data_IF_575040907951
#
_entry.id   IF_575040907951
#
_cell.length_a   1.000
_cell.length_b   1.000
_cell.length_c   1.000
_cell.angle_alpha   90.00
_cell.angle_beta   90.00
_cell.angle_gamma   90.00
#
_symmetry.space_group_name_H-M   'P 1'
#
loop_
_entity.id
_entity.type
_entity.pdbx_description
1 polymer ?
#
# COMPACT_ATOMS: atom_id res chain seq x y z
N UNK A 1 7.45 -5.01 2.67
CA UNK A 1 7.99 -4.85 0.94
C UNK A 1 9.46 -4.14 1.65
N UNK A 2 10.39 -4.17 0.36
CA UNK A 2 12.07 -3.54 1.00
C UNK A 2 13.16 -4.87 1.81
N UNK A 3 12.58 -5.93 2.09
CA UNK A 3 13.32 -6.54 3.42
C UNK A 3 14.52 -7.31 2.52
N UNK A 4 15.18 -6.40 1.93
CA UNK A 4 16.66 -7.00 0.98
C UNK A 4 18.06 -7.14 1.54
N UNK A 5 18.50 -8.07 0.99
CA UNK A 5 19.70 -8.90 2.07
C UNK A 5 20.81 -7.64 2.08
N UNK A 6 21.07 -6.64 1.55
CA UNK A 6 22.12 -5.21 1.45
C UNK A 6 21.08 -4.13 1.15
N UNK A 7 22.15 -2.70 2.00
CA UNK A 7 20.92 -1.48 1.44
C UNK A 7 20.88 -0.93 0.16
N UNK A 8 19.54 -0.57 0.35
CA UNK A 8 19.10 -0.09 -0.84
C UNK A 8 18.54 1.43 -0.88
N UNK A 9 17.71 1.74 -2.06
CA UNK A 9 17.47 2.94 -2.24
C UNK A 9 16.73 2.95 -2.99
N UNK A 10 15.61 2.36 -2.62
CA UNK A 10 13.72 1.93 -3.73
C UNK A 10 13.28 3.13 -3.31
N UNK A 11 12.57 2.97 -2.50
CA UNK A 11 11.28 3.16 -1.62
C UNK A 11 11.97 4.44 -0.56
N UNK A 12 12.98 4.08 0.26
CA UNK A 12 14.18 5.32 0.83
C UNK A 12 15.19 4.37 1.10
N UNK A 13 16.06 5.36 1.89
CA UNK A 13 17.53 4.80 2.22
C UNK A 13 17.55 4.02 3.09
N UNK A 14 17.12 2.49 3.01
CA UNK A 14 16.85 1.52 4.20
C UNK A 14 17.90 0.83 4.10
N UNK A 15 18.49 0.01 5.52
CA UNK A 15 19.82 -0.50 5.58
C UNK A 15 19.33 -2.09 5.13
N UNK A 16 20.44 -3.10 4.84
CA UNK A 16 20.46 -4.43 4.58
C UNK A 16 19.55 -4.90 6.10
N UNK A 17 18.57 -6.25 5.37
CA UNK A 17 17.64 -6.38 6.44
C UNK A 17 16.64 -5.93 7.37
N UNK A 18 16.25 -4.81 6.33
CA UNK A 18 15.55 -3.80 7.68
C UNK A 18 14.31 -4.19 8.70
N UNK A 19 14.11 -5.33 8.37
CA UNK A 19 13.02 -6.19 8.94
C UNK A 19 13.57 -6.35 10.31
N UNK A 20 14.36 -7.12 10.41
CA UNK A 20 15.70 -7.71 11.53
C UNK A 20 16.03 -6.29 11.65
N UNK A 21 16.44 -5.20 11.66
CA UNK A 21 17.05 -4.20 12.16
C UNK A 21 15.93 -3.30 12.92
N UNK A 22 14.48 -2.99 12.31
CA UNK A 22 13.25 -2.86 13.25
C UNK A 22 13.28 -3.32 14.11
N UNK A 23 13.06 -4.82 13.98
CA UNK A 23 12.34 -5.74 15.47
C UNK A 23 14.03 -5.41 16.67
N UNK A 24 14.99 -4.79 16.08
CA UNK A 24 16.12 -5.13 17.25
C UNK A 24 15.79 -3.80 17.63
N UNK A 25 15.28 -2.48 17.07
CA UNK A 25 15.02 -1.29 17.51
C UNK A 25 14.04 -1.53 18.62
N UNK A 26 13.04 -2.24 17.73
CA UNK A 26 11.63 -2.41 19.30
C UNK A 26 11.75 -2.80 20.61
N UNK A 27 12.79 -4.16 20.55
CA UNK A 27 13.31 -5.25 21.70
C UNK A 27 14.25 -4.33 22.28
N UNK A 28 14.65 -2.88 21.67
CA UNK A 28 15.80 -2.69 22.79
C UNK A 28 15.69 -1.41 23.35
N UNK A 29 13.87 -0.65 22.61
CA UNK A 29 13.63 0.66 23.03
C UNK A 29 13.14 0.93 24.57
N UNK A 30 13.39 1.87 25.00
CA UNK A 30 12.91 2.11 26.19
C UNK A 30 11.64 2.05 26.69
N UNK A 31 10.67 2.86 25.49
CA UNK A 31 9.36 2.90 25.84
C UNK A 31 8.33 2.01 24.46
N UNK A 32 7.46 1.40 24.44
CA UNK A 32 6.78 0.90 23.11
C UNK A 32 6.62 2.34 21.86
N UNK A 33 6.10 2.98 22.09
CA UNK A 33 5.96 4.36 21.78
C UNK A 33 7.26 4.85 20.88
N UNK A 34 8.23 4.94 22.00
CA UNK A 34 9.45 5.49 21.21
C UNK A 34 10.32 4.57 20.47
N UNK A 35 10.24 3.30 20.76
CA UNK A 35 10.48 1.70 19.54
C UNK A 35 9.41 2.38 18.39
N UNK A 36 8.04 2.52 18.20
CA UNK A 36 7.66 2.60 16.73
C UNK A 36 8.14 3.78 16.39
N UNK A 37 8.02 4.79 16.64
CA UNK A 37 8.86 5.85 16.29
C UNK A 37 10.18 5.93 15.61
N UNK A 38 11.11 5.32 15.80
CA UNK A 38 12.03 5.02 15.85
C UNK A 38 12.15 3.94 14.66
N UNK A 39 11.34 3.16 14.62
CA UNK A 39 11.09 2.07 13.46
C UNK A 39 10.35 2.91 12.19
N UNK A 40 9.33 3.90 12.24
CA UNK A 40 8.66 4.62 11.77
C UNK A 40 9.94 5.72 10.64
N UNK A 41 10.85 6.19 11.52
CA UNK A 41 11.67 7.16 10.96
C UNK A 41 12.48 6.48 10.31
N UNK A 42 13.12 5.06 10.20
CA UNK A 42 14.19 4.49 9.52
C UNK A 42 13.53 4.64 7.82
N UNK A 43 11.90 4.34 7.66
CA UNK A 43 11.53 4.80 6.50
C UNK A 43 10.47 5.78 6.20
N UNK A 44 10.75 7.08 7.09
CA UNK A 44 10.56 8.54 6.63
C UNK A 44 12.04 9.24 6.55
N UNK A 45 12.45 8.77 7.02
CA UNK A 45 14.11 9.88 7.49
C UNK A 45 15.17 8.79 7.18
N UNK A 46 15.01 7.69 6.74
CA UNK A 46 15.53 6.96 5.76
C UNK A 46 17.25 6.74 7.03
N UNK A 47 18.27 6.26 6.07
CA UNK A 47 19.66 5.59 6.96
C UNK A 47 20.51 6.67 7.69
N UNK A 48 20.18 7.97 6.82
CA UNK A 48 21.06 8.83 6.68
C UNK A 48 20.29 10.46 7.11
N UNK A 49 18.95 10.36 7.39
CA UNK A 49 17.99 11.53 7.80
C UNK A 49 18.71 12.11 8.82
N UNK A 50 18.21 13.63 8.60
CA UNK A 50 18.05 14.55 9.08
C UNK A 50 17.29 15.25 9.85
N UNK A 51 16.03 14.45 9.81
CA UNK A 51 14.98 15.22 10.27
C UNK A 51 14.87 15.45 11.96
N UNK A 52 14.23 16.18 12.54
CA UNK A 52 13.74 16.13 13.93
C UNK A 52 12.82 15.60 14.45
N UNK A 53 11.77 16.13 13.79
CA UNK A 53 10.13 15.55 13.81
C UNK A 53 10.05 14.51 12.59
N UNK A 54 8.67 13.63 12.79
CA UNK A 54 7.83 12.97 11.13
C UNK A 54 6.59 13.76 11.69
N UNK A 55 6.11 14.39 10.57
CA UNK A 55 4.78 15.02 10.30
C UNK A 55 4.18 13.72 9.41
N UNK A 56 2.84 13.27 10.12
CA UNK A 56 2.58 12.03 9.37
C UNK A 56 1.26 12.70 8.70
N UNK A 57 0.85 13.74 8.24
CA UNK A 57 -0.16 14.41 7.51
C UNK A 57 0.58 15.08 5.95
N UNK A 58 1.83 15.11 6.14
CA UNK A 58 2.19 15.32 4.73
C UNK A 58 3.28 14.32 4.27
N UNK A 59 3.70 13.64 5.54
CA UNK A 59 4.33 12.33 5.06
C UNK A 59 3.35 11.27 4.27
N UNK A 60 2.57 10.82 4.72
CA UNK A 60 1.45 9.56 4.31
C UNK A 60 0.23 10.28 4.44
N UNK A 61 0.16 10.38 2.66
CA UNK A 61 -1.42 10.87 1.88
C UNK A 61 -2.62 9.80 1.98
N UNK A 62 -2.91 9.52 3.10
CA UNK A 62 -4.46 8.57 2.82
C UNK A 62 -5.24 8.83 1.33
N UNK A 63 -5.26 7.44 0.72
CA UNK A 63 -6.01 7.60 -0.82
C UNK A 63 -6.57 6.17 -0.67
N UNK A 64 -6.96 5.75 -2.38
CA UNK A 64 -7.69 4.92 -2.33
C UNK A 64 -6.78 3.25 -2.17
N UNK A 65 -5.55 3.23 -2.21
CA UNK A 65 -4.69 2.03 -2.28
C UNK A 65 -4.30 2.03 -0.28
N UNK A 66 -5.00 1.15 0.21
CA UNK A 66 -4.88 1.04 1.55
C UNK A 66 -3.07 0.81 2.06
N UNK A 67 -2.19 0.38 1.02
CA UNK A 67 -1.07 0.20 1.32
C UNK A 67 0.11 1.43 1.28
N UNK A 68 -0.48 2.57 0.47
CA UNK A 68 -0.10 4.18 0.66
C UNK A 68 0.35 3.95 -1.02
N UNK A 69 -0.22 5.51 -1.26
CA UNK A 69 0.18 6.08 -2.71
C UNK A 69 1.33 6.70 -3.36
N UNK A 70 1.89 7.12 -2.02
CA UNK A 70 2.87 7.50 -2.13
C UNK A 70 2.98 9.40 -1.66
N UNK A 71 3.30 9.80 -2.41
CA UNK A 71 3.85 11.80 -2.73
C UNK A 71 4.09 12.38 -4.00
N UNK A 72 3.43 13.69 -4.02
CA UNK A 72 3.46 13.87 -5.77
C UNK A 72 2.43 13.68 -6.65
N UNK A 73 2.90 14.03 -7.67
CA UNK A 73 1.72 13.51 -8.89
C UNK A 73 1.66 11.55 -9.20
N UNK A 74 2.48 11.82 -8.94
CA UNK A 74 2.65 9.82 -9.73
C UNK A 74 1.71 9.13 -8.24
N UNK A 75 1.25 9.80 -7.26
CA UNK A 75 0.76 9.32 -6.09
C UNK A 75 -1.08 9.60 -6.45
N UNK A 76 -1.13 11.15 -7.65
CA UNK A 76 -2.43 11.28 -7.74
C UNK A 76 -2.97 9.59 -9.09
N UNK A 77 -1.43 9.60 -9.97
CA UNK A 77 -2.32 8.53 -10.79
C UNK A 77 -2.50 7.45 -10.37
N UNK A 78 -1.40 6.84 -9.59
CA UNK A 78 -1.94 5.36 -8.78
C UNK A 78 -3.50 5.37 -8.14
N UNK A 79 -3.43 6.49 -7.35
CA UNK A 79 -4.76 6.60 -6.38
C UNK A 79 -5.99 6.46 -7.25
N UNK A 80 -5.59 7.22 -8.85
CA UNK A 80 -7.03 7.76 -9.58
C UNK A 80 -6.93 5.32 -10.25
N UNK A 81 -6.11 5.00 -10.82
CA UNK A 81 -6.00 3.85 -11.28
C UNK A 81 -6.78 2.60 -10.34
N UNK A 82 -5.88 2.82 -8.83
CA UNK A 82 -6.85 2.06 -7.63
C UNK A 82 -8.74 2.50 -8.13
N UNK A 83 -8.63 3.92 -8.06
CA UNK A 83 -10.37 4.47 -8.01
C UNK A 83 -11.20 4.08 -9.39
N UNK A 84 -10.64 3.62 -10.19
CA UNK A 84 -10.61 3.31 -12.04
C UNK A 84 -11.30 1.46 -12.17
N UNK A 85 -10.33 0.84 -11.96
CA UNK A 85 -9.90 -0.40 -12.18
C UNK A 85 -9.15 -1.63 -11.64
N UNK A 86 -7.71 -0.86 -10.79
CA UNK A 86 -7.41 -1.72 -10.52
C UNK A 86 -7.89 -1.93 -8.92
N UNK A 87 -8.29 -3.60 -8.75
CA UNK A 87 -8.72 -3.69 -7.51
C UNK A 87 -7.42 -4.57 -6.57
N UNK A 88 -7.24 -3.55 -5.39
CA UNK A 88 -6.53 -3.98 -4.52
C UNK A 88 -7.54 -4.87 -3.26
N UNK A 89 -7.20 -6.17 -3.80
CA UNK A 89 -7.91 -7.04 -2.38
C UNK A 89 -7.31 -7.24 -0.92
N UNK A 90 -6.38 -6.04 -1.08
CA UNK A 90 -6.27 -5.71 0.74
C UNK A 90 -7.22 -5.55 1.58
N UNK A 91 -7.77 -5.86 2.32
CA UNK A 91 -8.88 -5.76 3.22
C UNK A 91 -8.05 -5.16 4.04
N UNK A 92 -8.34 -4.26 4.89
CA UNK A 92 -7.48 -3.21 5.76
C UNK A 92 -6.95 -3.69 7.17
N UNK A 93 -6.63 -3.55 8.29
CA UNK A 93 -5.95 -4.15 9.34
C UNK A 93 -7.45 -4.41 10.14
N UNK A 94 -7.12 -5.64 11.09
CA UNK A 94 -8.13 -5.73 12.42
C UNK A 94 -7.54 -6.52 13.60
N UNK A 95 -6.62 -6.17 13.95
CA UNK A 95 -5.71 -6.52 14.98
C UNK A 95 -6.34 -7.58 15.85
N UNK A 96 -6.66 -8.84 14.79
CA UNK A 96 -6.75 -10.18 14.97
C UNK A 96 -5.94 -11.31 14.31
N UNK A 97 -6.16 -11.59 12.82
CA UNK A 97 -5.17 -11.45 12.02
C UNK A 97 -4.10 -10.78 11.32
N UNK A 98 -3.76 -9.87 12.18
CA UNK A 98 -2.55 -8.94 12.43
C UNK A 98 -2.05 -8.06 13.30
N UNK A 99 -1.08 -7.40 13.08
CA UNK A 99 -0.36 -6.59 14.82
C UNK A 99 -0.81 -5.09 14.62
N UNK A 100 -1.35 -5.02 13.42
CA UNK A 100 -2.31 -3.43 13.45
C UNK A 100 -3.31 -2.96 13.96
N UNK A 101 -3.80 -1.35 14.02
CA UNK A 101 -4.89 -0.87 15.07
C UNK A 101 -5.90 -1.37 13.78
N UNK A 102 -7.23 -1.81 14.16
CA UNK A 102 -8.46 -1.58 13.31
C UNK A 102 -8.61 -0.71 12.28
N UNK A 103 -8.58 -0.86 10.76
CA UNK A 103 -8.24 0.54 10.00
C UNK A 103 -9.26 -0.32 9.18
N UNK A 104 -10.48 -0.32 8.70
CA UNK A 104 -11.67 -0.97 7.99
C UNK A 104 -11.25 -0.17 6.62
N UNK A 105 -11.05 -1.10 5.51
CA UNK A 105 -11.19 -0.02 4.17
C UNK A 105 -12.29 -1.33 3.47
N UNK A 106 -13.15 -0.75 3.09
CA UNK A 106 -14.53 -1.69 2.98
C UNK A 106 -14.47 -1.17 1.32
N UNK A 107 -15.02 -2.28 0.58
CA UNK A 107 -15.62 -2.02 -1.13
C UNK A 107 -16.58 -0.33 -0.82
N UNK A 108 -17.32 -0.39 -0.09
CA UNK A 108 -18.01 0.41 0.08
C UNK A 108 -17.32 1.86 0.69
N UNK A 109 -16.43 2.25 1.60
CA UNK A 109 -15.56 3.17 1.87
C UNK A 109 -14.94 3.78 0.65
N UNK A 110 -14.19 2.91 -0.17
CA UNK A 110 -13.70 3.09 -1.40
C UNK A 110 -13.95 3.60 -2.56
N UNK A 111 -15.32 3.09 -3.10
CA UNK A 111 -16.37 3.34 -3.70
C UNK A 111 -16.92 4.92 -3.53
N UNK A 112 -16.91 5.50 -2.20
CA UNK A 112 -17.68 6.79 -1.81
C UNK A 112 -16.33 7.72 -2.06
N UNK A 113 -15.25 7.35 -1.32
CA UNK A 113 -13.62 8.35 -1.72
C UNK A 113 -13.62 8.33 -3.21
N UNK A 114 -13.11 7.56 -4.10
CA UNK A 114 -13.28 7.82 -5.24
C UNK A 114 -14.34 8.20 -5.99
N UNK A 115 -15.80 8.29 -5.71
CA UNK A 115 -16.41 9.03 -6.25
C UNK A 115 -16.26 10.59 -5.80
N UNK A 116 -16.23 11.02 -4.28
CA UNK A 116 -15.55 12.19 -3.49
C UNK A 116 -14.68 13.15 -4.57
N UNK A 117 -13.19 11.66 -4.89
CA UNK A 117 -12.57 12.51 -5.35
C UNK A 117 -11.98 12.62 -6.29
N UNK A 118 -12.57 11.98 -7.10
CA UNK A 118 -12.58 11.95 -8.71
C UNK A 118 -13.56 11.45 -9.25
N UNK A 119 -14.43 11.26 -8.91
CA UNK A 119 -16.41 11.63 -10.02
C UNK A 119 -16.13 10.66 -10.50
N UNK A 120 -15.60 9.05 -10.45
CA UNK A 120 -15.56 7.80 -10.93
C UNK A 120 -16.28 6.62 -10.31
N UNK A 121 -16.98 5.82 -11.36
CA UNK A 121 -17.54 4.66 -10.74
C UNK A 121 -16.38 3.79 -10.73
N UNK A 122 -15.74 2.64 -9.74
CA UNK A 122 -14.75 1.73 -9.79
C UNK A 122 -15.38 0.47 -10.46
N UNK A 123 -14.73 -0.10 -11.74
CA UNK A 123 -14.84 -1.33 -12.12
C UNK A 123 -14.51 -2.27 -11.74
N UNK A 124 -14.79 -2.94 -11.35
CA UNK A 124 -14.14 -4.51 -9.79
C UNK A 124 -13.85 -5.81 -11.35
N UNK A 125 -14.25 -5.92 -11.84
CA UNK A 125 -14.32 -7.04 -12.86
C UNK A 125 -13.28 -6.88 -14.42
N UNK A 126 -13.40 -5.34 -14.21
CA UNK A 126 -12.15 -5.36 -15.81
C UNK A 126 -11.25 -5.80 -15.98
N UNK A 127 -10.38 -5.49 -15.03
CA UNK A 127 -8.77 -6.43 -14.89
C UNK A 127 -9.11 -8.36 -15.10
N UNK A 128 -9.93 -8.37 -14.56
CA UNK A 128 -10.21 -10.05 -14.90
C UNK A 128 -10.87 -10.22 -16.29
N UNK A 129 -11.45 -9.43 -16.70
CA UNK A 129 -12.14 -9.37 -17.97
C UNK A 129 -10.62 -9.00 -19.28
N UNK A 130 -9.82 -8.07 -18.79
CA UNK A 130 -8.79 -7.85 -19.72
C UNK A 130 -7.89 -8.59 -19.71
N UNK A 131 -7.32 -9.59 -18.67
CA UNK A 131 -6.27 -10.10 -18.42
C UNK A 131 -6.58 -11.59 -17.85
N UNK A 132 -7.91 -12.20 -18.17
CA UNK A 132 -8.19 -13.53 -17.90
C UNK A 132 -8.19 -13.65 -16.72
N UNK A 133 -7.49 -13.23 -16.07
CA UNK A 133 -7.38 -13.59 -14.12
C UNK A 133 -7.01 -15.34 -14.08
N UNK A 134 -7.85 -15.81 -13.33
CA UNK A 134 -7.10 -17.57 -13.40
C UNK A 134 -8.19 -18.11 -14.63
N UNK A 135 -8.22 -17.42 -15.28
CA UNK A 135 -8.89 -18.01 -17.02
C UNK A 135 -7.30 -18.18 -17.86
N UNK A 136 -6.54 -17.83 -17.52
CA UNK A 136 -5.00 -17.52 -18.31
C UNK A 136 -4.95 -18.48 -18.85
N UNK A 137 -5.18 -19.81 -18.66
CA UNK A 137 -4.62 -21.03 -19.14
C UNK A 137 -5.76 -21.50 -19.99
N UNK A 138 -6.72 -21.12 -20.54
CA UNK A 138 -7.72 -21.27 -21.09
C UNK A 138 -7.79 -20.45 -22.55
N UNK A 139 -6.84 -20.32 -23.69
CA UNK A 139 -7.06 -19.56 -24.76
C UNK A 139 -7.96 -20.70 -25.35
N UNK A 140 -9.05 -21.20 -25.11
CA UNK A 140 -10.24 -22.26 -25.55
C UNK A 140 -11.33 -21.68 -25.40
N UNK A 141 -12.06 -21.13 -26.20
CA UNK A 141 -12.63 -20.93 -27.45
C UNK A 141 -12.92 -19.58 -28.01
N UNK A 142 -12.51 -19.28 -29.12
CA UNK A 142 -13.33 -17.94 -29.94
C UNK A 142 -15.13 -18.44 -29.61
N UNK A 143 -15.50 -17.36 -29.61
CA UNK A 143 -16.85 -17.33 -29.64
C UNK A 143 -17.53 -18.58 -30.90
N UNK A 144 -18.24 -19.27 -30.70
CA UNK A 144 -19.36 -20.22 -31.76
C UNK A 144 -20.19 -18.79 -31.81
N UNK A 145 -20.44 -18.36 -33.45
CA UNK A 145 -21.66 -17.71 -33.97
C UNK A 145 -22.60 -18.17 -33.46
N UNK A 146 -23.49 -17.00 -32.70
CA UNK A 146 -24.51 -16.89 -32.39
C UNK A 146 -25.60 -16.77 -33.95
N UNK A 147 -26.08 -18.31 -34.31
CA UNK A 147 -27.17 -18.45 -34.85
C UNK A 147 -28.26 -18.72 -34.43
#
# INVERSE_FOLDING_TARGET
MGDYPYPTNFLAPLPGHPVNVACKIMASASSKLQGLADVTAMVYNGTNGTLTCLDPDTEYIECADPTGCGLGPDSHALDYQVCSELVLHVAGSNNKTDMFPPLPWTPGMIAKYCQEKWGVTKRPGWITTQLWGKDCCCCVEAPDELD
#
